data_IF_311962435243
#
_entry.id   IF_311962435243
#
_cell.length_a   1.000
_cell.length_b   1.000
_cell.length_c   1.000
_cell.angle_alpha   90.00
_cell.angle_beta   90.00
_cell.angle_gamma   90.00
#
_symmetry.space_group_name_H-M   'P 1'
#
loop_
_entity.id
_entity.type
_entity.pdbx_description
1 polymer ?
#
# COMPACT_ATOMS: atom_id res chain seq x y z
N UNK A 1 26.70 5.13 -6.89
CA UNK A 1 25.57 6.58 -6.35
C UNK A 1 24.69 5.10 -5.87
N UNK A 2 23.89 5.34 -4.63
CA UNK A 2 22.61 4.69 -4.60
C UNK A 2 21.70 5.40 -4.81
N UNK A 3 20.32 4.88 -5.33
CA UNK A 3 19.07 5.53 -5.96
C UNK A 3 18.61 6.09 -5.15
N UNK A 4 18.54 5.80 -3.33
CA UNK A 4 17.89 7.17 -2.70
C UNK A 4 18.81 8.33 -2.74
N UNK A 5 20.43 8.35 -2.70
CA UNK A 5 20.76 9.76 -2.65
C UNK A 5 20.64 10.63 -4.17
N UNK A 6 20.80 9.39 -5.26
CA UNK A 6 20.05 10.06 -6.42
C UNK A 6 18.93 11.10 -6.43
N UNK A 7 17.65 10.19 -5.84
CA UNK A 7 16.30 11.03 -5.75
C UNK A 7 16.67 12.34 -4.97
N UNK A 8 17.33 12.27 -3.99
CA UNK A 8 17.37 13.45 -3.33
C UNK A 8 17.75 14.85 -3.61
N UNK A 9 19.01 13.93 -4.52
CA UNK A 9 19.57 15.41 -5.36
C UNK A 9 18.70 15.78 -6.53
N UNK A 10 17.96 15.26 -7.25
CA UNK A 10 17.14 15.72 -8.32
C UNK A 10 16.21 16.29 -8.03
N UNK A 11 16.35 15.81 -6.84
CA UNK A 11 14.31 16.67 -5.58
C UNK A 11 14.67 17.96 -4.85
N UNK A 12 15.89 18.37 -4.77
CA UNK A 12 16.61 19.47 -4.06
C UNK A 12 16.09 20.48 -3.93
N UNK A 13 15.68 21.02 -4.74
CA UNK A 13 14.63 21.99 -5.42
C UNK A 13 12.90 21.88 -5.20
N UNK A 14 12.67 21.03 -4.96
CA UNK A 14 11.26 20.85 -4.63
C UNK A 14 11.06 20.04 -3.44
N UNK A 15 11.63 19.21 -2.82
CA UNK A 15 11.87 19.08 -1.38
C UNK A 15 11.67 20.41 -0.60
N UNK A 16 11.86 21.32 -0.43
CA UNK A 16 11.63 21.97 0.96
C UNK A 16 10.32 22.70 0.53
N UNK A 17 10.02 23.28 -0.45
CA UNK A 17 8.54 23.78 -0.76
C UNK A 17 7.20 22.57 -0.52
N UNK A 18 7.42 21.36 -1.26
CA UNK A 18 6.59 19.89 -0.89
C UNK A 18 6.65 19.79 0.94
N UNK A 19 7.96 19.71 1.31
CA UNK A 19 7.95 19.10 3.06
C UNK A 19 7.07 20.38 3.72
N UNK A 20 7.23 21.38 3.34
CA UNK A 20 6.53 22.91 4.06
C UNK A 20 5.07 22.49 4.11
N UNK A 21 5.03 22.54 2.89
CA UNK A 21 3.25 22.34 2.67
C UNK A 21 2.72 20.55 3.32
N UNK A 22 3.52 19.56 3.28
CA UNK A 22 3.13 18.45 3.93
C UNK A 22 2.98 18.75 5.61
N UNK A 23 3.74 19.21 6.34
CA UNK A 23 3.91 19.23 7.59
C UNK A 23 2.20 20.51 7.63
N UNK A 24 2.64 21.83 6.58
CA UNK A 24 0.84 22.22 6.71
C UNK A 24 -0.56 21.61 7.24
N UNK A 25 -0.12 20.37 6.03
CA UNK A 25 -1.34 19.66 6.40
C UNK A 25 -1.44 18.54 7.17
N UNK A 26 -0.53 18.25 7.34
CA UNK A 26 -0.67 17.06 9.14
C UNK A 26 -0.81 17.91 10.07
N UNK A 27 -0.29 19.23 10.27
CA UNK A 27 -0.63 19.86 11.53
C UNK A 27 -2.01 20.31 11.38
N UNK A 28 -2.58 20.81 10.34
CA UNK A 28 -4.05 21.39 9.67
C UNK A 28 -5.03 20.18 8.98
N UNK A 29 -4.83 19.03 9.77
CA UNK A 29 -5.77 18.31 8.94
C UNK A 29 -6.88 17.97 8.67
N UNK A 30 -7.35 18.74 9.51
CA UNK A 30 -8.76 18.95 9.48
C UNK A 30 -9.69 20.21 9.11
N UNK A 31 -8.71 21.30 8.58
CA UNK A 31 -8.96 22.21 7.36
C UNK A 31 -8.99 22.42 5.76
N UNK A 32 -8.15 21.00 5.58
CA UNK A 32 -7.95 20.34 4.44
C UNK A 32 -8.99 18.84 4.24
N UNK A 33 -8.83 19.09 2.81
CA UNK A 33 -10.27 18.00 2.25
C UNK A 33 -9.01 16.82 2.27
N UNK A 34 -9.66 15.49 2.19
CA UNK A 34 -8.65 13.98 2.22
C UNK A 34 -8.47 14.20 0.87
N UNK A 35 -8.58 14.44 0.07
CA UNK A 35 -8.80 14.51 -1.81
C UNK A 35 -7.36 15.20 -2.05
N UNK A 36 -7.63 16.69 -1.45
CA UNK A 36 -6.11 17.67 -0.95
C UNK A 36 -4.88 17.35 -1.00
N UNK A 37 -5.00 16.71 0.20
CA UNK A 37 -3.91 16.03 0.93
C UNK A 37 -3.34 15.02 0.38
N UNK A 38 -4.33 14.18 -0.12
CA UNK A 38 -4.06 13.15 -1.17
C UNK A 38 -3.10 13.83 -2.25
N UNK A 39 -3.54 14.32 -3.06
CA UNK A 39 -3.25 14.70 -4.45
C UNK A 39 -1.31 15.57 -4.44
N UNK A 40 -1.65 15.66 -2.99
CA UNK A 40 -0.23 16.51 -2.43
C UNK A 40 1.08 15.41 -2.26
N UNK A 41 0.20 14.06 -1.55
CA UNK A 41 0.98 13.14 -1.12
C UNK A 41 1.38 12.32 -2.72
N UNK A 42 0.72 12.27 -3.64
CA UNK A 42 0.80 11.87 -4.99
C UNK A 42 2.11 12.55 -5.85
N UNK A 43 2.03 13.64 -5.85
CA UNK A 43 2.50 14.72 -6.61
C UNK A 43 4.18 14.63 -6.02
N UNK A 44 4.02 14.25 -4.42
CA UNK A 44 5.83 13.36 -4.10
C UNK A 44 5.84 12.61 -4.78
N UNK A 45 5.33 11.54 -4.50
CA UNK A 45 5.67 9.87 -4.92
C UNK A 45 5.81 10.36 -6.32
N UNK A 46 4.87 10.81 -7.53
CA UNK A 46 5.35 10.84 -8.81
C UNK A 46 6.87 11.09 -8.73
N UNK A 47 7.60 12.36 -8.10
CA UNK A 47 8.49 12.86 -8.04
C UNK A 47 9.72 11.83 -7.92
N UNK A 48 9.42 11.25 -6.74
CA UNK A 48 10.47 9.97 -6.38
C UNK A 48 10.71 9.23 -7.44
N UNK A 49 9.75 8.25 -8.07
CA UNK A 49 9.27 7.73 -9.19
C UNK A 49 10.19 7.87 -10.06
N UNK A 50 9.98 9.05 -10.86
CA UNK A 50 10.69 9.56 -12.04
C UNK A 50 11.88 9.61 -11.95
N UNK A 51 12.20 9.87 -10.67
CA UNK A 51 13.88 10.93 -10.50
C UNK A 51 14.46 9.48 -9.84
N UNK A 52 13.43 8.54 -9.27
CA UNK A 52 14.52 6.86 -8.83
C UNK A 52 14.40 6.43 -10.25
N UNK A 53 13.91 6.08 -11.79
CA UNK A 53 14.91 5.62 -13.02
C UNK A 53 13.90 4.38 -13.06
N UNK A 54 12.64 4.68 -12.01
CA UNK A 54 11.70 3.30 -11.96
C UNK A 54 10.62 2.97 -12.60
N UNK A 55 10.37 2.49 -13.65
CA UNK A 55 9.64 1.69 -14.64
C UNK A 55 8.60 1.26 -13.82
N UNK A 56 7.05 1.73 -13.79
CA UNK A 56 6.38 1.03 -13.12
C UNK A 56 5.19 0.25 -13.86
N UNK A 57 5.21 -0.79 -14.55
CA UNK A 57 4.29 -1.06 -14.91
C UNK A 57 2.53 -1.61 -14.06
N UNK A 58 1.47 -0.83 -14.41
CA UNK A 58 0.45 -1.31 -14.10
C UNK A 58 -0.79 -1.80 -14.91
N UNK A 59 -1.47 -2.97 -14.18
CA UNK A 59 -2.72 -3.40 -15.29
C UNK A 59 -3.73 -3.49 -14.28
N UNK A 60 -4.70 -3.58 -14.95
CA UNK A 60 -5.95 -3.85 -14.03
C UNK A 60 -6.23 -2.69 -13.10
N UNK A 61 -6.19 -1.88 -13.53
CA UNK A 61 -6.94 -0.31 -12.68
C UNK A 61 -8.22 -0.58 -13.05
N UNK A 62 -8.89 -1.17 -13.81
CA UNK A 62 -10.48 -1.02 -14.37
C UNK A 62 -10.87 -2.33 -13.86
N UNK A 63 -10.38 -2.93 -12.91
CA UNK A 63 -10.73 -4.04 -11.87
C UNK A 63 -11.45 -3.17 -10.24
N UNK A 64 -10.90 -2.26 -10.25
CA UNK A 64 -10.68 -1.53 -9.43
C UNK A 64 -11.95 -1.15 -8.90
N UNK A 65 -13.17 -1.21 -8.35
CA UNK A 65 -14.26 -1.19 -8.10
C UNK A 65 -14.23 0.52 -8.35
N UNK A 66 -15.86 1.18 -8.88
CA UNK A 66 -15.90 2.64 -8.99
C UNK A 66 -16.25 3.37 -7.63
N UNK A 67 -16.95 3.02 -6.79
CA UNK A 67 -17.26 3.21 -5.37
C UNK A 67 -16.31 3.16 -4.31
N UNK A 68 -16.11 4.03 -3.77
CA UNK A 68 -15.11 3.44 -2.31
C UNK A 68 -15.86 2.70 -1.36
N UNK A 69 -15.30 2.44 -0.55
CA UNK A 69 -14.88 1.87 0.67
C UNK A 69 -14.96 0.18 0.55
N UNK A 70 -13.60 0.15 -0.28
CA UNK A 70 -12.98 -1.20 -0.36
C UNK A 70 -11.81 -1.67 0.24
N UNK A 71 -11.18 -3.00 0.72
CA UNK A 71 -9.61 -3.14 1.35
C UNK A 71 -8.94 -3.72 -0.25
N UNK A 72 -7.51 -2.86 -0.40
CA UNK A 72 -6.96 -3.37 -1.01
C UNK A 72 -6.05 -4.29 -0.34
N UNK A 73 -5.66 -5.45 -0.77
CA UNK A 73 -4.61 -6.58 -0.10
C UNK A 73 -3.40 -6.84 -0.92
N UNK A 74 -2.48 -7.03 -0.29
CA UNK A 74 -1.35 -7.90 -1.64
C UNK A 74 -0.29 -8.21 -1.28
N UNK A 75 1.08 -8.85 -1.91
CA UNK A 75 2.19 -9.56 -1.27
C UNK A 75 3.05 -8.19 -0.34
N UNK A 76 3.61 -8.69 0.46
CA UNK A 76 4.67 -6.99 0.67
C UNK A 76 6.12 -7.84 0.41
N UNK A 77 6.87 -6.78 -0.37
CA UNK A 77 7.78 -7.00 -0.85
C UNK A 77 9.27 -6.11 0.26
N UNK A 78 8.97 -4.72 -0.21
CA UNK A 78 9.09 -3.60 0.21
C UNK A 78 9.21 -2.46 0.53
N UNK A 79 9.19 -1.34 0.76
CA UNK A 79 9.15 0.07 1.30
C UNK A 79 8.48 0.57 0.14
N UNK A 80 8.91 0.41 -1.55
CA UNK A 80 8.39 0.61 -2.43
C UNK A 80 7.18 0.26 -2.70
N UNK A 81 6.58 -0.70 -2.70
CA UNK A 81 5.16 -0.99 -2.48
C UNK A 81 3.90 -0.18 -2.48
N UNK A 82 4.17 0.36 -1.34
CA UNK A 82 3.21 1.76 -0.89
C UNK A 82 3.22 2.54 -1.77
N UNK A 83 4.48 2.71 -2.16
CA UNK A 83 5.16 4.22 -3.03
C UNK A 83 4.50 3.83 -4.57
N UNK A 84 4.47 2.27 -4.98
CA UNK A 84 3.85 2.09 -6.36
C UNK A 84 1.69 2.43 -6.45
N UNK A 85 1.48 1.78 -5.26
CA UNK A 85 0.15 2.37 -4.87
C UNK A 85 -0.37 3.12 -5.41
N UNK A 86 0.17 4.01 -4.22
CA UNK A 86 -0.04 5.65 -4.46
C UNK A 86 0.12 6.48 -5.32
N UNK A 87 1.38 6.09 -5.92
CA UNK A 87 1.51 6.59 -7.99
C UNK A 87 0.59 5.85 -8.97
N UNK A 88 -0.16 5.21 -9.01
CA UNK A 88 -0.92 4.08 -9.69
C UNK A 88 -2.19 4.83 -9.21
N UNK A 89 -2.43 4.72 -8.25
CA UNK A 89 -3.72 5.02 -7.84
C UNK A 89 -4.27 6.08 -7.45
N UNK A 90 -5.31 6.90 -8.10
CA UNK A 90 -5.81 8.19 -7.69
C UNK A 90 -6.39 8.69 -6.61
N UNK A 91 -7.70 8.28 -6.47
CA UNK A 91 -8.70 8.00 -4.89
C UNK A 91 -7.37 8.00 -3.67
N UNK A 92 -7.91 8.76 -2.83
CA UNK A 92 -7.29 8.47 -1.36
C UNK A 92 -7.60 7.35 -0.64
N UNK A 93 -6.68 6.48 -0.05
CA UNK A 93 -6.17 5.32 0.54
C UNK A 93 -5.53 5.53 1.87
N UNK A 94 -5.67 5.12 2.56
CA UNK A 94 -5.06 4.89 4.26
C UNK A 94 -4.64 3.61 4.49
N UNK A 95 -3.48 3.60 5.03
CA UNK A 95 -2.49 2.07 5.41
C UNK A 95 -2.94 1.84 6.50
N UNK A 96 -2.08 0.62 6.99
CA UNK A 96 -2.21 0.28 8.17
C UNK A 96 -0.36 -0.40 7.94
N UNK A 97 0.70 0.71 8.96
CA UNK A 97 1.43 0.52 9.00
C UNK A 97 2.50 -0.38 10.37
N UNK A 98 3.31 -0.55 10.47
CA UNK A 98 4.81 -0.92 11.57
C UNK A 98 4.54 0.65 12.21
N UNK A 99 4.15 0.41 13.60
CA UNK A 99 4.27 1.30 14.54
C UNK A 99 5.70 2.49 14.54
N UNK A 100 6.98 1.84 14.26
CA UNK A 100 8.04 2.59 14.62
C UNK A 100 8.26 3.57 12.95
N UNK A 101 6.98 3.30 11.96
CA UNK A 101 7.32 4.31 10.80
C UNK A 101 6.53 5.71 11.06
N UNK A 102 5.60 5.76 12.34
CA UNK A 102 5.06 6.86 12.67
C UNK A 102 6.14 7.67 13.46
N UNK A 103 7.10 7.58 13.94
CA UNK A 103 8.33 8.28 14.09
C UNK A 103 8.88 8.84 13.40
N UNK A 104 9.14 8.42 11.93
CA UNK A 104 10.35 8.96 11.38
C UNK A 104 9.68 10.67 10.25
N UNK A 105 9.93 11.24 10.58
CA UNK A 105 9.69 12.55 9.79
C UNK A 105 9.41 12.28 8.03
N UNK A 106 8.93 12.55 7.57
CA UNK A 106 7.98 12.80 6.30
C UNK A 106 6.71 11.46 6.04
N UNK A 107 7.05 10.18 7.04
CA UNK A 107 6.31 8.98 6.82
C UNK A 107 5.22 9.55 7.79
N UNK A 108 5.53 9.90 8.99
CA UNK A 108 4.53 10.67 9.94
C UNK A 108 3.30 11.47 9.57
N UNK A 109 3.82 11.96 8.65
CA UNK A 109 2.92 13.48 7.74
C UNK A 109 2.29 12.79 6.77
N UNK A 110 2.68 12.05 6.33
CA UNK A 110 1.62 11.04 5.39
C UNK A 110 1.11 10.86 6.12
N UNK A 111 1.20 9.72 7.53
CA UNK A 111 0.08 8.87 7.99
C UNK A 111 -1.03 9.92 8.52
N UNK A 112 -0.67 10.98 8.71
CA UNK A 112 -1.89 12.08 10.10
C UNK A 112 -2.39 12.65 8.76
N UNK A 113 -1.55 12.85 7.32
CA UNK A 113 -2.68 12.91 6.38
C UNK A 113 -3.47 12.33 6.08
N UNK A 114 -3.18 10.87 5.85
CA UNK A 114 -3.75 10.14 5.64
C UNK A 114 -4.63 9.55 6.07
N UNK A 115 -4.90 9.56 7.68
CA UNK A 115 -5.42 9.20 8.76
C UNK A 115 -5.32 7.46 8.91
N UNK A 116 -4.09 7.40 8.25
CA UNK A 116 -3.33 5.76 8.58
C UNK A 116 -2.96 5.77 10.28
N UNK A 117 -3.24 3.83 9.99
CA UNK A 117 -2.79 2.88 11.78
C UNK A 117 -1.41 2.55 11.36
N UNK A 118 -0.95 3.41 12.26
CA UNK A 118 0.05 2.38 12.98
C UNK A 118 -0.14 1.06 14.09
N UNK A 119 0.08 0.29 13.89
CA UNK A 119 -0.02 -1.53 14.75
C UNK A 119 1.33 -1.51 15.11
N UNK A 120 1.37 -2.05 16.56
CA UNK A 120 2.00 -2.78 16.89
C UNK A 120 1.66 -4.36 17.14
N UNK A 121 2.39 -4.95 16.25
CA UNK A 121 2.32 -6.33 15.96
C UNK A 121 2.52 -7.39 17.04
N UNK A 122 3.42 -6.87 18.26
CA UNK A 122 3.71 -7.75 19.26
C UNK A 122 1.93 -7.75 20.45
N UNK A 123 1.77 -6.08 20.31
CA UNK A 123 0.54 -6.30 21.35
C UNK A 123 -0.63 -6.71 20.43
N UNK A 124 -1.14 -7.81 20.88
CA UNK A 124 -2.45 -8.24 20.27
C UNK A 124 -3.80 -7.29 20.30
N UNK A 125 -3.72 -6.77 21.58
CA UNK A 125 -5.16 -5.93 22.01
C UNK A 125 -4.67 -4.64 21.00
N UNK A 126 -3.92 -4.26 20.91
CA UNK A 126 -3.68 -3.51 20.12
C UNK A 126 -4.02 -3.05 18.36
N UNK A 127 -3.28 -4.59 17.83
CA UNK A 127 -4.00 -4.81 16.62
C UNK A 127 -4.90 -4.73 16.48
N UNK A 128 -5.71 -5.77 17.60
CA UNK A 128 -7.42 -5.61 17.58
C UNK A 128 -8.37 -3.99 17.22
N UNK A 129 -7.80 -3.51 18.14
CA UNK A 129 -8.57 -2.04 18.31
C UNK A 129 -7.77 -1.48 17.05
N UNK A 130 -7.22 -1.64 16.20
CA UNK A 130 -6.56 -1.40 14.79
C UNK A 130 -7.24 -1.62 14.09
N UNK A 131 -7.66 -3.18 13.58
CA UNK A 131 -8.60 -4.10 12.99
C UNK A 131 -9.84 -3.45 13.48
N UNK A 132 -10.50 -2.75 14.37
CA UNK A 132 -11.57 -2.40 14.25
C UNK A 132 -12.00 -1.23 13.67
N UNK A 133 -11.06 -0.33 13.99
CA UNK A 133 -10.81 1.49 13.49
C UNK A 133 -10.83 1.14 12.05
N UNK A 134 -10.25 0.67 11.76
CA UNK A 134 -10.19 -0.41 10.21
C UNK A 134 -11.37 -0.22 9.67
N UNK A 135 -12.38 -1.26 10.28
CA UNK A 135 -13.74 -2.21 9.68
C UNK A 135 -14.83 -0.82 9.92
N UNK A 136 -14.17 0.59 10.95
CA UNK A 136 -15.43 1.60 10.54
C UNK A 136 -14.90 2.46 9.91
N UNK A 137 -13.60 2.27 9.01
CA UNK A 137 -13.01 3.40 7.75
C UNK A 137 -14.33 3.03 7.10
N UNK A 138 -13.56 1.35 6.77
CA UNK A 138 -14.33 1.08 5.37
C UNK A 138 -16.05 0.81 5.56
N UNK A 139 -16.81 0.75 6.49
CA UNK A 139 -17.81 0.98 6.66
C UNK A 139 -19.15 2.67 6.00
N UNK A 140 -17.54 3.42 6.59
CA UNK A 140 -17.66 4.90 5.80
C UNK A 140 -17.37 5.32 5.14
N UNK A 141 -16.88 4.32 3.69
CA UNK A 141 -16.40 4.02 2.90
C UNK A 141 -15.21 5.06 2.38
N UNK A 142 -14.24 4.46 3.05
CA UNK A 142 -13.21 4.80 2.77
C UNK A 142 -12.10 3.37 1.97
N UNK A 143 -11.00 3.81 1.13
CA UNK A 143 -10.24 2.82 0.80
C UNK A 143 -8.94 2.60 1.50
N UNK A 144 -9.19 1.30 2.67
CA UNK A 144 -7.86 0.53 3.06
C UNK A 144 -6.84 -0.62 2.08
N UNK A 145 -5.29 -0.19 2.58
CA UNK A 145 -5.05 -1.08 1.71
C UNK A 145 -3.85 -1.69 3.27
N UNK A 146 -3.80 -2.92 2.93
CA UNK A 146 -3.42 -3.69 4.40
C UNK A 146 -2.72 -4.67 3.54
N UNK A 147 -0.70 -4.96 4.06
CA UNK A 147 -0.15 -6.34 3.65
C UNK A 147 -0.73 -7.60 4.56
N UNK A 148 -1.26 -8.42 4.15
CA UNK A 148 -1.59 -9.36 5.49
C UNK A 148 -0.23 -10.50 5.59
N UNK A 149 0.52 -10.40 4.92
CA UNK A 149 1.78 -11.46 5.61
C UNK A 149 2.10 -10.28 6.70
N UNK A 150 1.67 -9.05 7.04
CA UNK A 150 2.64 -8.39 8.71
C UNK A 150 3.56 -8.05 8.39
N UNK A 151 4.87 -8.76 7.33
CA UNK A 151 6.05 -8.52 7.48
C UNK A 151 6.88 -8.37 5.94
N UNK A 152 7.67 -7.78 5.75
CA UNK A 152 8.24 -7.90 4.19
C UNK A 152 8.63 -9.04 3.91
N UNK A 153 8.32 -9.86 2.83
CA UNK A 153 8.90 -11.04 2.07
C UNK A 153 10.59 -10.76 2.32
N UNK A 154 11.45 -11.64 2.78
CA UNK A 154 13.14 -11.44 2.80
C UNK A 154 13.48 -12.78 1.33
N UNK A 155 12.59 -12.93 0.89
CA UNK A 155 12.53 -14.38 -0.36
C UNK A 155 12.37 -13.34 -1.73
N UNK A 156 12.41 -12.15 -2.28
CA UNK A 156 12.05 -11.69 -3.29
C UNK A 156 10.55 -11.89 -3.76
N UNK A 157 10.35 -12.12 -4.56
CA UNK A 157 8.93 -12.63 -5.06
C UNK A 157 8.03 -13.43 -4.03
N UNK A 158 8.33 -14.04 -3.91
CA UNK A 158 8.01 -15.28 -2.73
C UNK A 158 7.25 -14.60 -1.77
N UNK A 159 6.01 -14.88 -1.56
CA UNK A 159 5.14 -14.28 -0.31
C UNK A 159 4.97 -15.33 0.69
N UNK A 160 4.85 -14.73 1.50
CA UNK A 160 4.44 -15.46 3.58
C UNK A 160 2.71 -15.72 3.00
N UNK A 161 3.02 -16.08 4.18
CA UNK A 161 1.78 -16.80 5.37
C UNK A 161 0.82 -15.55 5.39
N UNK A 162 -0.47 -15.26 4.55
CA UNK A 162 -1.43 -14.39 5.23
C UNK A 162 -2.15 -14.35 6.79
N UNK A 163 -2.21 -13.58 7.34
CA UNK A 163 -2.60 -13.45 8.71
C UNK A 163 -3.42 -13.29 8.72
N UNK A 164 -4.65 -14.81 8.91
CA UNK A 164 -6.25 -14.58 8.78
C UNK A 164 -6.76 -13.24 9.88
N UNK A 165 -6.30 -12.82 11.05
CA UNK A 165 -7.22 -11.91 11.79
C UNK A 165 -7.02 -10.70 10.86
N UNK A 166 -6.37 -10.12 10.01
CA UNK A 166 -6.19 -9.01 9.04
C UNK A 166 -7.86 -9.25 8.32
N UNK A 167 -8.00 -10.05 7.91
CA UNK A 167 -9.35 -10.41 7.55
C UNK A 167 -11.04 -10.27 8.11
N UNK A 168 -10.89 -9.67 9.72
CA UNK A 168 -11.89 -9.69 10.01
C UNK A 168 -12.31 -8.41 10.06
N UNK A 169 -11.86 -7.51 9.04
CA UNK A 169 -12.44 -6.06 8.90
C UNK A 169 -13.06 -6.14 7.90
N UNK A 170 -13.36 -6.88 6.88
CA UNK A 170 -13.76 -6.77 5.50
C UNK A 170 -15.25 -7.97 5.64
N UNK A 171 -15.20 -9.23 7.15
CA UNK A 171 -16.71 -10.31 7.68
C UNK A 171 -17.55 -9.25 8.09
N UNK A 172 -17.05 -8.07 8.67
CA UNK A 172 -17.67 -7.11 9.27
C UNK A 172 -18.24 -5.66 8.66
N UNK A 173 -17.44 -5.38 7.91
CA UNK A 173 -18.08 -4.48 6.45
C UNK A 173 -18.50 -5.07 5.74
N UNK A 174 -18.24 -5.59 5.39
CA UNK A 174 -19.02 -6.63 4.17
C UNK A 174 -19.25 -6.00 2.71
N UNK A 175 -17.64 -5.24 2.50
CA UNK A 175 -17.27 -4.70 1.53
C UNK A 175 -16.68 -5.20 0.55
N UNK A 176 -15.70 -4.84 -0.83
CA UNK A 176 -14.91 -5.73 -1.57
C UNK A 176 -13.50 -5.81 -1.29
N UNK A 177 -12.81 -6.77 -1.69
CA UNK A 177 -11.77 -7.44 -1.42
C UNK A 177 -10.93 -6.90 -2.57
N UNK A 178 -9.98 -5.88 -2.97
CA UNK A 178 -9.21 -5.73 -4.41
C UNK A 178 -7.73 -6.56 -3.88
N UNK A 179 -7.73 -7.72 -4.26
CA UNK A 179 -6.20 -8.10 -4.46
C UNK A 179 -5.28 -7.48 -5.33
N UNK A 180 -3.80 -7.44 -5.47
CA UNK A 180 -3.05 -6.89 -6.20
C UNK A 180 -1.78 -7.25 -5.86
N UNK A 181 -0.99 -8.01 -7.02
CA UNK A 181 0.27 -8.47 -6.90
C UNK A 181 1.29 -7.63 -7.23
N UNK A 182 2.30 -7.41 -7.07
CA UNK A 182 3.70 -6.95 -6.89
C UNK A 182 4.46 -7.58 -7.05
N UNK A 183 5.29 -7.38 -8.23
CA UNK A 183 6.37 -8.26 -8.49
C UNK A 183 7.72 -6.88 -9.03
N UNK A 184 9.23 -7.43 -8.07
CA UNK A 184 10.12 -6.93 -8.64
C UNK A 184 10.29 -5.78 -7.54
N UNK A 185 9.39 -5.44 -6.77
CA UNK A 185 9.53 -4.02 -6.00
C UNK A 185 10.82 -3.64 -4.91
N UNK A 186 10.74 -4.97 -4.25
CA UNK A 186 12.03 -5.30 -3.59
C UNK A 186 13.40 -4.53 -3.72
N UNK A 187 13.77 -4.43 -5.32
CA UNK A 187 14.77 -4.17 -6.19
C UNK A 187 15.13 -3.15 -5.90
N UNK A 188 14.06 -2.35 -5.70
CA UNK A 188 14.22 -0.82 -5.85
C UNK A 188 15.19 0.19 -4.62
N UNK A 189 14.79 -0.53 -3.73
CA UNK A 189 16.19 -0.39 -2.07
C UNK A 189 16.83 -0.93 -2.06
N UNK A 190 16.49 -2.57 -2.48
CA UNK A 190 17.24 -3.82 -1.91
C UNK A 190 18.61 -4.09 -3.15
N UNK A 191 18.67 -3.14 -4.02
CA UNK A 191 19.65 -3.51 -5.27
C UNK A 191 20.36 -2.10 -5.23
N UNK A 192 21.85 -2.05 -5.25
CA UNK A 192 22.60 -1.08 -5.57
C UNK A 192 22.51 -0.58 -6.82
N UNK A 193 22.79 0.65 -7.05
CA UNK A 193 23.07 1.43 -8.61
C UNK A 193 21.56 2.37 -8.86
N UNK A 194 21.67 2.95 -9.93
CA UNK A 194 20.50 3.93 -10.37
C UNK A 194 20.40 3.45 -11.72
N UNK A 195 21.06 1.89 -12.16
CA UNK A 195 20.21 1.65 -13.78
C UNK A 195 18.37 1.95 -13.68
N UNK A 196 17.65 1.92 -14.78
CA UNK A 196 16.52 1.53 -14.87
C UNK A 196 15.95 0.45 -14.23
N UNK A 197 15.30 0.32 -12.72
CA UNK A 197 14.38 -0.91 -12.66
C UNK A 197 12.99 -1.27 -13.25
N UNK A 198 12.24 -2.05 -13.27
CA UNK A 198 10.79 -2.36 -13.95
C UNK A 198 10.55 -2.97 -12.60
N UNK A 199 9.29 -2.50 -12.22
CA UNK A 199 8.48 -3.37 -11.31
C UNK A 199 7.11 -3.17 -11.95
N UNK A 200 6.00 -4.43 -11.44
CA UNK A 200 5.32 -4.35 -11.94
C UNK A 200 4.28 -4.55 -10.61
N UNK A 201 3.11 -4.08 -10.67
CA UNK A 201 1.90 -4.15 -9.92
C UNK A 201 0.89 -4.19 -11.04
N UNK A 202 0.05 -5.42 -10.76
CA UNK A 202 -1.37 -5.63 -10.93
C UNK A 202 -2.66 -6.22 -10.21
N UNK A 203 -3.39 -4.91 -10.35
CA UNK A 203 -4.83 -4.93 -9.55
C UNK A 203 -5.49 -6.12 -10.30
N UNK A 204 -6.24 -7.07 -9.59
CA UNK A 204 -6.98 -8.33 -9.56
C UNK A 204 -8.51 -8.36 -9.67
N UNK A 205 -9.42 -9.17 -10.07
CA UNK A 205 -10.67 -8.85 -10.15
C UNK A 205 -10.91 -9.16 -8.28
N UNK A 206 -12.11 -8.11 -8.36
CA UNK A 206 -12.25 -7.89 -6.68
C UNK A 206 -12.89 -9.18 -6.43
N UNK A 207 -12.48 -9.17 -5.05
CA UNK A 207 -13.67 -10.46 -4.65
C UNK A 207 -14.98 -10.02 -3.45
N UNK A 208 -15.78 -10.04 -4.33
CA UNK A 208 -17.51 -9.50 -3.68
C UNK A 208 -18.02 -10.06 -2.50
N UNK A 209 -18.40 -9.40 -1.48
CA UNK A 209 -19.16 -9.76 -0.17
C UNK A 209 -19.71 -11.48 -0.63
N UNK A 210 -20.18 -11.16 -1.60
CA UNK A 210 -21.14 -12.86 -1.71
C UNK A 210 -20.27 -13.93 -1.87
N UNK A 211 -19.18 -13.80 -2.68
CA UNK A 211 -17.90 -14.86 -2.74
C UNK A 211 -16.99 -15.12 -1.25
N UNK A 212 -17.32 -14.72 -0.16
CA UNK A 212 -16.68 -14.86 0.87
C UNK A 212 -17.06 -14.71 2.38
N UNK A 213 -18.96 -14.47 2.18
CA UNK A 213 -19.47 -14.71 3.45
C UNK A 213 -19.39 -15.77 4.17
N UNK A 214 -19.95 -16.41 3.73
CA UNK A 214 -19.96 -18.05 3.95
C UNK A 214 -18.67 -18.62 5.14
N UNK A 215 -17.16 -17.79 4.17
CA UNK A 215 -15.76 -18.43 4.49
C UNK A 215 -15.11 -17.59 5.82
N UNK A 216 -14.78 -18.45 6.42
CA UNK A 216 -13.66 -18.42 7.64
C UNK A 216 -12.83 -17.53 6.84
N UNK A 217 -12.29 -16.33 8.34
CA UNK A 217 -11.25 -15.91 7.93
C UNK A 217 -10.12 -16.25 7.37
N UNK A 218 -9.75 -17.73 7.65
CA UNK A 218 -8.35 -18.19 7.24
C UNK A 218 -8.73 -18.45 5.95
N UNK A 219 -9.95 -19.23 5.46
CA UNK A 219 -10.24 -19.20 4.21
C UNK A 219 -10.37 -18.18 3.01
N UNK A 220 -10.54 -17.06 3.55
CA UNK A 220 -10.84 -16.02 2.93
C UNK A 220 -9.08 -15.60 2.86
N UNK A 221 -8.07 -15.40 3.72
CA UNK A 221 -6.73 -15.15 3.67
C UNK A 221 -6.30 -16.10 2.36
N UNK A 222 -6.58 -17.35 2.91
CA UNK A 222 -5.89 -18.67 1.59
C UNK A 222 -6.64 -17.80 0.06
N UNK A 223 -7.62 -17.56 -0.19
CA UNK A 223 -8.33 -17.10 -1.28
C UNK A 223 -8.11 -16.18 -2.16
N UNK A 224 -7.74 -14.78 -1.11
CA UNK A 224 -6.99 -14.04 -1.22
C UNK A 224 -5.44 -14.11 -1.77
N UNK A 225 -4.54 -15.31 -0.80
CA UNK A 225 -2.94 -15.67 -1.03
C UNK A 225 -3.19 -16.03 -2.69
N UNK A 226 -4.13 -17.55 -2.74
CA UNK A 226 -3.84 -18.16 -4.07
C UNK A 226 -4.01 -17.16 -5.23
N UNK A 227 -5.06 -16.07 -5.46
CA UNK A 227 -5.31 -15.69 -6.50
C UNK A 227 -3.78 -14.57 -7.03
N UNK A 228 -3.36 -14.03 -5.70
CA UNK A 228 -1.99 -13.09 -5.91
C UNK A 228 -1.05 -14.25 -6.07
N UNK A 229 -0.66 -15.19 -5.61
CA UNK A 229 0.22 -16.03 -5.97
C UNK A 229 0.33 -16.60 -7.49
N UNK A 230 -1.10 -16.86 -8.43
CA UNK A 230 -1.31 -17.49 -9.48
C UNK A 230 -0.93 -15.96 -10.45
N UNK A 231 -1.15 -14.77 -9.98
CA UNK A 231 -1.12 -13.44 -11.01
C UNK A 231 0.99 -13.53 -11.04
N UNK A 232 1.15 -13.35 -9.85
CA UNK A 232 2.58 -13.43 -9.23
C UNK A 232 3.27 -14.37 -10.73
N UNK A 233 2.98 -15.68 -10.38
CA UNK A 233 3.56 -16.79 -11.14
C UNK A 233 3.54 -16.93 -12.46
N UNK A 234 2.16 -15.87 -12.92
CA UNK A 234 1.92 -15.84 -14.33
C UNK A 234 2.79 -14.34 -14.96
N UNK A 235 3.19 -13.89 -14.31
CA UNK A 235 3.84 -12.41 -14.86
C UNK A 235 4.99 -12.41 -14.54
N UNK A 236 6.33 -13.66 -13.52
CA UNK A 236 7.07 -13.98 -13.88
C UNK A 236 7.35 -14.36 -14.55
N UNK A 237 8.77 -13.54 -15.84
CA UNK A 237 9.07 -13.76 -16.73
C UNK A 237 10.07 -14.63 -16.41
N UNK A 238 10.39 -15.67 -16.76
CA UNK A 238 11.23 -16.49 -17.49
C UNK A 238 12.79 -15.58 -17.05
N UNK A 239 13.73 -15.69 -16.21
CA UNK A 239 15.49 -14.71 -17.08
C UNK A 239 15.29 -15.69 -17.75
N UNK A 240 15.50 -15.58 -18.98
CA UNK A 240 16.00 -15.93 -19.98
C UNK A 240 17.52 -15.42 -20.45
#
# INVERSE_FOLDING_TARGET
>A
MNRLLMVVLKNIAIVPAAWVKLCKYAKHTDEYSYEEKYKHIRYIIRHVCKSGNIDLKVTGLENIPKEDGFLMCGNHQGIFDIVAIVDSFERPIAGVLKKELGKIPFLKQIIECTHSYCMDREDLRQSMQVIQGVTKELQNGRNIVIFPEGTRSKNGNNMGEFHAGTFKCVTKSKVPIVPFALIDSFKVLDQDGCAPLKVQLHYLEPIFYEEYKDLKTSEIAELVRSRIAEAVERNLVPVG
#
